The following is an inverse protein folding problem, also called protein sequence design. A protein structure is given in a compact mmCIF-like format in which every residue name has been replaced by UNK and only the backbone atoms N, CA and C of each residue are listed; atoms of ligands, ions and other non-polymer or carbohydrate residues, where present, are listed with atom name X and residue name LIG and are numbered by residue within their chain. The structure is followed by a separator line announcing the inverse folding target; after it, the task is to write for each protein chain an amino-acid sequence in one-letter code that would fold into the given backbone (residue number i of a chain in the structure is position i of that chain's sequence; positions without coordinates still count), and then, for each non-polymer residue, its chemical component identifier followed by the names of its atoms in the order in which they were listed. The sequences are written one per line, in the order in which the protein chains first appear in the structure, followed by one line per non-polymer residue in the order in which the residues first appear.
data_IF_364814077386
#
_entry.id   IF_364814077386
#
_cell.length_a   1.000
_cell.length_b   1.000
_cell.length_c   1.000
_cell.angle_alpha   90.00
_cell.angle_beta   90.00
_cell.angle_gamma   90.00
#
_symmetry.space_group_name_H-M   'P 1'
#
loop_
_entity.id
_entity.type
_entity.pdbx_description
1 polymer ?
#
# COMPACT_ATOMS: atom_id res chain seq x y z
N UNK A 1 12.54 -17.74 -77.68
CA UNK A 1 12.68 -19.57 -77.64
C UNK A 1 12.53 -19.04 -75.68
N UNK A 2 11.42 -19.75 -75.55
CA UNK A 2 10.97 -20.63 -74.70
C UNK A 2 11.62 -21.47 -73.45
N UNK A 3 11.20 -20.69 -72.23
CA UNK A 3 9.72 -21.68 -71.15
C UNK A 3 10.36 -23.09 -70.77
N UNK A 4 10.42 -22.98 -69.44
CA UNK A 4 9.80 -23.71 -68.56
C UNK A 4 9.41 -23.91 -67.28
N UNK A 5 9.16 -23.45 -66.40
CA UNK A 5 8.75 -23.57 -64.62
C UNK A 5 7.69 -25.05 -64.43
N UNK A 6 8.17 -24.90 -62.97
CA UNK A 6 8.07 -26.14 -61.70
C UNK A 6 8.53 -27.61 -61.52
N UNK A 7 8.95 -28.28 -60.25
CA UNK A 7 8.04 -28.14 -59.33
C UNK A 7 8.97 -28.71 -58.51
N UNK A 8 8.74 -28.57 -57.29
CA UNK A 8 9.11 -28.94 -55.99
C UNK A 8 9.12 -30.53 -55.61
N UNK A 9 10.13 -30.94 -55.07
CA UNK A 9 10.11 -32.60 -54.34
C UNK A 9 11.01 -31.42 -53.16
N UNK A 10 10.42 -31.96 -51.68
CA UNK A 10 11.00 -32.12 -50.58
C UNK A 10 10.69 -33.37 -49.86
N UNK A 11 11.88 -34.13 -49.77
CA UNK A 11 11.96 -35.45 -49.31
C UNK A 11 12.38 -35.70 -47.45
N UNK A 12 11.78 -35.18 -47.16
CA UNK A 12 11.48 -35.26 -45.60
C UNK A 12 12.29 -36.12 -44.89
N UNK A 13 13.41 -36.54 -44.38
CA UNK A 13 13.74 -37.69 -44.28
C UNK A 13 13.01 -38.47 -42.61
N UNK A 14 12.88 -39.78 -42.77
CA UNK A 14 11.80 -40.21 -41.02
C UNK A 14 12.74 -40.08 -39.82
N UNK A 15 14.05 -39.73 -39.94
CA UNK A 15 14.89 -39.29 -38.45
C UNK A 15 14.48 -38.25 -38.19
N UNK A 16 13.95 -37.46 -38.94
CA UNK A 16 13.76 -35.56 -38.50
C UNK A 16 12.75 -35.55 -37.43
N UNK A 17 11.56 -36.52 -38.03
CA UNK A 17 10.15 -36.34 -37.01
C UNK A 17 10.31 -37.19 -35.73
N UNK A 18 11.43 -38.41 -35.79
CA UNK A 18 11.57 -39.17 -34.47
C UNK A 18 12.29 -37.99 -33.29
N UNK A 19 13.21 -37.11 -33.98
CA UNK A 19 13.49 -36.34 -33.12
C UNK A 19 13.22 -35.44 -32.68
N UNK A 20 11.81 -34.51 -33.41
CA UNK A 20 11.15 -33.56 -32.70
C UNK A 20 10.56 -34.03 -32.05
N UNK A 21 9.33 -35.03 -32.22
CA UNK A 21 9.04 -36.11 -30.96
C UNK A 21 9.50 -36.33 -29.69
N UNK A 22 10.89 -36.40 -29.39
CA UNK A 22 11.67 -36.77 -28.27
C UNK A 22 12.10 -35.47 -27.96
N UNK A 23 12.20 -34.13 -28.34
CA UNK A 23 12.23 -32.76 -27.78
C UNK A 23 10.96 -32.25 -27.43
N UNK A 24 9.57 -32.76 -27.86
CA UNK A 24 8.55 -32.24 -27.66
C UNK A 24 7.85 -32.55 -26.16
N UNK A 25 8.55 -34.25 -25.95
CA UNK A 25 8.38 -34.85 -24.74
C UNK A 25 9.33 -34.70 -24.14
N UNK A 26 10.65 -34.30 -24.06
CA UNK A 26 11.60 -33.75 -23.08
C UNK A 26 11.34 -32.17 -22.33
N UNK A 27 10.11 -31.55 -23.50
CA UNK A 27 10.37 -30.38 -23.04
C UNK A 27 8.93 -30.29 -22.06
N UNK A 28 7.85 -31.18 -22.37
CA UNK A 28 7.07 -30.98 -21.76
C UNK A 28 6.57 -30.72 -20.63
N UNK A 29 7.11 -31.48 -19.58
CA UNK A 29 7.82 -31.42 -18.16
C UNK A 29 8.15 -30.59 -17.31
N UNK A 30 8.58 -29.75 -18.00
CA UNK A 30 9.65 -28.10 -17.68
C UNK A 30 8.36 -27.39 -17.89
N UNK A 31 7.30 -27.19 -18.42
CA UNK A 31 6.39 -26.27 -18.78
C UNK A 31 5.41 -26.94 -17.90
N UNK A 32 5.02 -27.68 -17.37
CA UNK A 32 3.91 -28.20 -16.98
C UNK A 32 4.82 -27.89 -14.98
N UNK A 33 5.70 -28.09 -14.81
CA UNK A 33 6.44 -27.81 -13.39
C UNK A 33 6.37 -26.19 -13.30
N UNK A 34 7.09 -25.26 -14.29
CA UNK A 34 6.64 -23.65 -14.26
C UNK A 34 5.59 -23.63 -14.14
N UNK A 35 4.01 -24.10 -14.65
CA UNK A 35 3.15 -23.71 -15.04
C UNK A 35 2.09 -24.23 -13.79
N UNK A 36 2.63 -25.25 -13.28
CA UNK A 36 2.14 -25.58 -11.77
C UNK A 36 2.71 -24.52 -10.36
N UNK A 37 3.74 -24.28 -10.35
CA UNK A 37 4.35 -23.20 -9.55
C UNK A 37 4.31 -21.85 -10.06
N UNK A 38 3.92 -21.28 -11.01
CA UNK A 38 3.02 -20.13 -11.60
C UNK A 38 2.00 -20.36 -10.56
N UNK A 39 0.78 -21.24 -11.05
CA UNK A 39 -0.43 -22.35 -10.61
C UNK A 39 -0.47 -21.75 -8.88
N UNK A 40 0.30 -22.58 -8.34
CA UNK A 40 0.73 -22.59 -7.03
C UNK A 40 0.91 -20.72 -6.43
N UNK A 41 1.89 -20.38 -7.00
CA UNK A 41 1.79 -19.17 -6.58
C UNK A 41 0.72 -17.83 -6.90
N UNK A 42 0.19 -18.47 -7.88
CA UNK A 42 -1.05 -17.82 -8.19
C UNK A 42 -2.44 -17.98 -6.60
N UNK A 43 -2.48 -18.96 -6.42
CA UNK A 43 -3.31 -19.90 -5.79
C UNK A 43 -2.81 -19.43 -4.18
N UNK A 44 -1.74 -19.41 -3.90
CA UNK A 44 -0.88 -19.02 -2.75
C UNK A 44 -1.07 -17.39 -2.07
N UNK A 45 -1.12 -16.64 -3.59
CA UNK A 45 -1.21 -15.26 -3.15
C UNK A 45 -2.46 -15.02 -3.17
N UNK A 46 -4.12 -15.62 -3.76
CA UNK A 46 -5.34 -15.83 -3.82
C UNK A 46 -5.81 -15.77 -2.72
N UNK A 47 -5.51 -16.79 -1.53
CA UNK A 47 -5.89 -16.78 -0.13
C UNK A 47 -5.56 -15.68 0.79
N UNK A 48 -4.56 -15.08 0.47
CA UNK A 48 -4.09 -13.88 1.45
C UNK A 48 -4.61 -12.51 1.18
N UNK A 49 -5.68 -12.87 0.27
CA UNK A 49 -5.99 -11.06 -0.12
C UNK A 49 -7.89 -11.70 0.11
N UNK A 50 -8.50 -12.66 0.31
CA UNK A 50 -9.68 -12.93 0.59
C UNK A 50 -9.71 -12.79 1.96
N UNK A 51 -8.69 -12.47 3.31
CA UNK A 51 -9.07 -12.39 4.64
C UNK A 51 -8.85 -10.90 5.48
N UNK A 52 -8.48 -10.17 3.63
CA UNK A 52 -8.14 -8.63 4.34
C UNK A 52 -9.34 -7.50 3.60
N UNK A 53 -10.76 -7.62 4.56
CA UNK A 53 -11.70 -6.77 3.68
C UNK A 53 -11.18 -5.42 3.84
N UNK A 54 -10.90 -5.00 3.00
CA UNK A 54 -10.49 -3.43 3.33
C UNK A 54 -11.96 -2.49 3.71
N UNK A 55 -12.20 -2.14 4.54
CA UNK A 55 -13.10 -1.78 4.90
C UNK A 55 -13.48 -0.22 4.69
N UNK A 56 -13.50 0.06 3.94
CA UNK A 56 -13.80 1.55 3.36
C UNK A 56 -14.88 2.02 4.18
N UNK A 57 -14.50 2.34 5.36
CA UNK A 57 -15.80 3.28 6.01
C UNK A 57 -15.99 4.55 5.44
N UNK A 58 -17.04 4.77 4.52
CA UNK A 58 -17.71 6.36 4.00
C UNK A 58 -18.13 6.51 5.30
N UNK A 59 -17.40 7.38 5.68
CA UNK A 59 -18.03 8.22 7.07
C UNK A 59 -18.59 9.83 6.30
N UNK A 60 -19.46 9.39 6.09
CA UNK A 60 -20.61 10.39 5.86
C UNK A 60 -21.17 10.98 7.16
N UNK A 61 -20.28 12.13 7.47
CA UNK A 61 -20.94 12.64 8.62
C UNK A 61 -22.22 13.15 8.15
N UNK A 62 -23.36 12.37 9.14
CA UNK A 62 -24.52 13.25 8.78
C UNK A 62 -24.70 14.67 9.18
N UNK A 63 -24.84 14.92 8.24
CA UNK A 63 -25.38 17.24 8.68
C UNK A 63 -26.45 16.93 9.34
N UNK A 64 -27.04 15.86 10.25
CA UNK A 64 -28.34 16.09 11.11
C UNK A 64 -28.15 15.18 12.17
N UNK A 65 -28.49 15.89 13.22
CA UNK A 65 -27.44 15.22 14.62
C UNK A 65 -27.95 13.84 14.84
N UNK A 66 -27.42 12.91 15.10
CA UNK A 66 -27.14 11.66 16.13
C UNK A 66 -26.71 12.61 17.78
N UNK A 67 -27.44 12.25 18.50
CA UNK A 67 -27.06 12.58 20.01
C UNK A 67 -26.54 11.53 20.25
N UNK A 68 -24.96 11.25 20.39
CA UNK A 68 -24.29 9.65 21.20
C UNK A 68 -24.77 9.45 22.41
N UNK A 69 -25.03 8.40 22.74
CA UNK A 69 -25.43 7.52 24.15
C UNK A 69 -25.30 7.96 25.39
N UNK A 70 -24.57 9.18 25.42
CA UNK A 70 -24.04 9.44 27.03
C UNK A 70 -24.63 11.27 26.41
N UNK A 71 -25.55 11.41 28.01
CA UNK A 71 -26.02 12.66 27.83
C UNK A 71 -24.98 13.41 28.73
N UNK A 72 -24.28 14.15 27.47
CA UNK A 72 -23.50 15.56 27.96
C UNK A 72 -23.29 16.49 27.10
N UNK A 73 -23.11 17.82 27.19
CA UNK A 73 -22.58 18.86 26.51
C UNK A 73 -20.39 18.55 26.17
N UNK A 74 -20.33 17.32 26.08
CA UNK A 74 -18.59 17.37 25.90
C UNK A 74 -18.60 16.41 24.59
N UNK A 75 -19.57 16.19 23.86
CA UNK A 75 -19.12 15.70 22.67
C UNK A 75 -18.76 16.81 21.53
N UNK A 76 -19.96 17.55 21.56
CA UNK A 76 -19.45 18.94 20.46
C UNK A 76 -18.45 19.71 21.33
N UNK A 77 -18.11 19.81 22.52
CA UNK A 77 -16.62 20.08 22.31
C UNK A 77 -15.97 19.78 22.16
N UNK A 78 -15.59 17.75 22.41
CA UNK A 78 -14.48 16.55 21.89
C UNK A 78 -14.23 17.21 20.26
N UNK A 79 -15.46 17.01 19.13
CA UNK A 79 -15.38 17.20 18.31
C UNK A 79 -14.00 18.58 18.20
N UNK A 80 -14.68 20.01 18.41
CA UNK A 80 -14.39 21.10 18.28
C UNK A 80 -12.69 21.41 18.70
N UNK A 81 -11.99 20.20 20.05
CA UNK A 81 -11.25 20.42 20.12
C UNK A 81 -10.56 19.61 19.73
N UNK A 82 -10.81 18.26 18.69
CA UNK A 82 -9.89 17.64 17.59
C UNK A 82 -9.51 18.45 16.86
N UNK A 83 -10.89 19.00 16.09
CA UNK A 83 -10.68 20.37 15.10
C UNK A 83 -9.88 21.45 15.29
N UNK A 84 -9.35 22.02 16.32
CA UNK A 84 -8.24 22.72 17.02
C UNK A 84 -7.57 22.16 17.23
N UNK A 85 -6.87 21.01 17.24
CA UNK A 85 -5.97 20.26 17.74
C UNK A 85 -5.80 20.34 19.05
N UNK A 86 -6.63 20.79 19.89
CA UNK A 86 -6.33 21.23 21.40
C UNK A 86 -7.07 19.92 22.02
N UNK A 87 -7.34 18.60 21.51
CA UNK A 87 -7.62 17.48 21.73
C UNK A 87 -6.36 16.53 22.64
N UNK A 88 -6.28 16.63 23.65
CA UNK A 88 -5.14 15.94 24.21
C UNK A 88 -4.91 14.23 23.64
N UNK A 89 -4.26 13.91 22.73
CA UNK A 89 -3.92 12.98 22.44
C UNK A 89 -2.78 12.15 23.26
N UNK A 90 -3.17 11.64 24.68
CA UNK A 90 -2.77 10.98 25.86
C UNK A 90 -2.02 9.64 24.48
N UNK A 91 -0.77 9.00 25.50
CA UNK A 91 1.26 9.10 25.10
C UNK A 91 0.85 8.92 23.14
N UNK A 92 0.42 9.66 22.54
CA UNK A 92 0.38 9.25 20.78
C UNK A 92 0.53 10.63 20.48
N UNK A 93 1.20 11.00 19.63
CA UNK A 93 1.45 12.54 18.49
C UNK A 93 0.62 12.33 17.67
N UNK A 94 -0.51 13.34 17.36
CA UNK A 94 -1.17 13.08 16.46
C UNK A 94 -0.26 13.94 15.36
N UNK A 95 -0.25 13.12 14.40
CA UNK A 95 0.81 13.84 12.91
C UNK A 95 0.24 13.37 11.83
N UNK A 96 0.07 14.56 10.95
CA UNK A 96 -0.75 14.05 9.70
C UNK A 96 0.78 14.11 8.48
N UNK A 97 0.67 13.22 7.49
CA UNK A 97 1.37 13.15 6.27
C UNK A 97 1.03 13.98 5.36
N UNK A 98 1.53 14.98 4.51
CA UNK A 98 1.69 15.56 3.39
C UNK A 98 1.77 15.41 1.81
N UNK A 99 1.67 15.19 0.94
CA UNK A 99 2.12 15.08 -0.02
C UNK A 99 1.52 16.35 -1.08
N UNK A 100 2.18 17.94 -1.33
CA UNK A 100 1.38 18.79 -1.93
C UNK A 100 1.09 18.70 -3.44
N UNK A 101 1.83 17.58 -3.63
CA UNK A 101 2.04 17.52 -5.56
C UNK A 101 0.80 16.59 -5.74
N UNK A 102 0.43 15.79 -4.95
CA UNK A 102 -0.71 14.97 -5.42
C UNK A 102 -1.88 15.31 -4.14
N UNK A 103 -2.11 16.41 -3.87
CA UNK A 103 -3.04 17.08 -2.90
C UNK A 103 -3.22 16.18 -2.14
N UNK A 104 -2.70 15.39 -1.62
CA UNK A 104 -3.04 14.31 -0.69
C UNK A 104 -2.48 14.30 0.99
N UNK A 105 -3.51 14.04 1.48
CA UNK A 105 -3.08 14.13 3.45
C UNK A 105 -3.11 12.89 3.88
N UNK A 106 -2.38 12.08 4.93
CA UNK A 106 -2.81 10.91 5.24
C UNK A 106 -2.48 11.56 7.23
N UNK A 107 -3.80 11.02 8.18
CA UNK A 107 -3.44 11.52 9.55
C UNK A 107 -2.56 9.79 9.91
N UNK A 108 -1.66 10.30 10.57
CA UNK A 108 -0.51 9.35 10.90
C UNK A 108 -1.41 8.82 12.31
N UNK A 109 -1.65 7.76 12.91
CA UNK A 109 -2.16 6.98 13.51
C UNK A 109 -1.32 5.95 14.18
N UNK A 110 -0.16 6.21 15.48
CA UNK A 110 0.78 5.48 15.80
C UNK A 110 -0.37 3.92 15.78
N UNK A 111 0.79 2.99 15.33
CA UNK A 111 1.14 1.44 15.15
C UNK A 111 0.20 0.90 14.60
N UNK A 112 -0.21 1.78 13.03
CA UNK A 112 -0.83 1.32 12.20
C UNK A 112 -0.14 0.86 10.64
N UNK A 113 1.15 0.74 10.65
CA UNK A 113 2.16 0.45 9.97
C UNK A 113 2.19 1.55 9.39
N UNK A 114 2.89 2.91 10.10
CA UNK A 114 2.92 4.74 10.09
C UNK A 114 4.39 4.43 9.91
N UNK A 115 5.45 3.36 9.94
CA UNK A 115 6.93 3.88 9.50
C UNK A 115 6.75 3.62 7.92
N UNK A 116 5.80 2.48 7.14
CA UNK A 116 5.54 2.32 5.89
C UNK A 116 4.73 3.27 4.80
N UNK A 117 3.97 3.76 5.83
CA UNK A 117 2.77 5.23 5.59
C UNK A 117 4.13 5.98 5.05
N UNK A 118 4.91 6.64 6.47
CA UNK A 118 6.07 7.59 6.12
C UNK A 118 6.82 7.63 4.92
N UNK A 119 7.48 6.45 4.56
CA UNK A 119 8.24 5.73 3.64
C UNK A 119 7.58 6.17 2.08
N UNK A 120 6.27 5.60 2.14
CA UNK A 120 5.69 5.88 0.42
C UNK A 120 5.43 7.43 0.39
N UNK A 121 4.87 8.33 1.55
CA UNK A 121 5.07 9.51 1.38
C UNK A 121 6.31 10.02 1.05
N UNK A 122 7.14 9.76 1.98
CA UNK A 122 8.57 10.07 1.37
C UNK A 122 8.83 9.93 -0.32
N UNK A 123 8.48 8.65 -0.80
CA UNK A 123 8.88 8.31 -1.85
C UNK A 123 8.14 8.84 -3.04
N UNK A 124 6.79 9.25 -2.74
CA UNK A 124 6.28 10.46 -3.47
C UNK A 124 6.51 11.40 -3.39
N UNK A 125 7.28 12.49 -2.51
CA UNK A 125 7.99 13.97 -2.16
C UNK A 125 8.75 13.86 -2.71
N UNK A 126 9.77 12.58 -2.77
CA UNK A 126 10.79 13.10 -2.98
C UNK A 126 11.35 11.95 -3.70
N UNK A 127 11.17 11.48 -4.82
CA UNK A 127 11.28 10.11 -5.28
C UNK A 127 12.58 9.92 -5.60
N UNK A 128 13.51 11.39 -6.10
CA UNK A 128 14.71 11.40 -7.29
C UNK A 128 15.80 10.68 -5.65
N UNK A 129 15.45 11.72 -4.76
CA UNK A 129 16.77 11.24 -3.42
C UNK A 129 16.47 9.36 -2.60
N UNK A 130 15.18 9.30 -2.19
CA UNK A 130 15.09 8.16 -2.27
C UNK A 130 15.26 7.13 -3.31
N UNK A 131 15.27 7.14 -4.77
CA UNK A 131 15.76 6.42 -5.84
C UNK A 131 17.69 6.69 -5.64
N UNK A 132 17.88 7.67 -5.85
CA UNK A 132 19.58 7.58 -5.73
C UNK A 132 20.46 6.91 -4.49
N UNK A 133 19.70 7.41 -3.00
CA UNK A 133 19.59 6.52 -1.94
C UNK A 133 19.77 4.93 -1.89
N UNK A 134 19.14 5.06 -3.17
CA UNK A 134 18.47 2.72 -2.73
C UNK A 134 17.67 2.60 -2.15
N UNK A 135 16.82 3.48 -1.25
CA UNK A 135 15.59 3.04 -0.35
C UNK A 135 14.86 2.26 -0.84
N UNK A 136 14.48 1.33 0.03
CA UNK A 136 13.16 0.97 -0.15
C UNK A 136 11.82 0.94 0.72
N UNK A 137 10.93 1.14 0.72
CA UNK A 137 9.79 1.23 1.54
C UNK A 137 9.74 -0.03 2.44
N UNK A 138 10.58 -1.41 2.22
CA UNK A 138 9.94 -2.55 2.78
C UNK A 138 11.62 -2.51 3.92
N UNK A 139 12.29 -1.92 4.09
CA UNK A 139 13.54 -2.09 4.40
C UNK A 139 13.78 -0.17 5.35
N UNK A 140 12.84 0.36 5.12
CA UNK A 140 12.90 1.50 6.62
C UNK A 140 12.19 1.54 7.51
N UNK A 141 13.06 1.97 8.73
CA UNK A 141 12.82 1.84 9.83
C UNK A 141 11.98 3.06 10.53
N UNK A 142 11.74 3.02 11.42
CA UNK A 142 11.33 4.32 12.19
C UNK A 142 12.70 4.96 12.76
N UNK A 143 13.63 4.77 13.14
CA UNK A 143 14.70 5.74 13.34
C UNK A 143 15.89 5.93 12.52
N UNK A 144 15.70 5.22 11.16
CA UNK A 144 16.47 5.72 10.13
C UNK A 144 16.18 6.27 8.88
N UNK A 145 14.44 6.47 8.74
CA UNK A 145 14.20 6.82 7.42
C UNK A 145 14.62 8.35 6.89
N UNK A 146 14.74 8.26 5.35
CA UNK A 146 14.83 9.40 4.86
C UNK A 146 14.40 10.36 5.30
N UNK A 147 12.68 10.44 5.03
CA UNK A 147 12.30 11.51 5.34
C UNK A 147 11.64 11.99 6.45
N UNK A 148 12.96 11.76 7.52
CA UNK A 148 12.29 11.93 8.84
C UNK A 148 11.61 13.27 9.48
N UNK A 149 10.83 13.76 9.79
CA UNK A 149 10.29 14.87 9.91
C UNK A 149 10.11 15.85 8.57
N UNK A 150 9.80 15.15 7.50
CA UNK A 150 9.98 15.64 6.10
C UNK A 150 8.74 15.31 5.77
N UNK A 151 7.72 16.66 5.72
CA UNK A 151 6.27 16.41 4.61
C UNK A 151 5.19 15.96 6.47
N UNK A 152 5.73 15.85 7.40
CA UNK A 152 4.69 15.79 8.62
C UNK A 152 4.41 16.77 9.03
N UNK A 153 3.14 17.15 9.90
CA UNK A 153 2.76 18.27 10.31
C UNK A 153 1.64 17.85 11.24
N UNK A 154 2.09 18.56 12.52
CA UNK A 154 1.34 18.25 14.00
C UNK A 154 0.06 18.96 13.94
N UNK A 155 -0.19 20.47 13.40
CA UNK A 155 -1.42 21.43 13.12
C UNK A 155 -2.00 21.04 11.62
N UNK A 156 -3.52 20.71 11.91
CA UNK A 156 -4.25 20.52 11.25
C UNK A 156 -4.19 22.19 10.08
N UNK A 157 -4.38 22.99 10.58
CA UNK A 157 -4.10 24.64 10.01
C UNK A 157 -3.15 24.51 9.11
N UNK A 158 -1.46 24.13 9.49
CA UNK A 158 -0.73 23.98 8.71
C UNK A 158 -0.90 23.04 7.08
N UNK A 159 -1.24 22.10 7.47
CA UNK A 159 -1.85 21.15 6.77
C UNK A 159 -2.88 21.81 5.66
N UNK A 160 -3.51 22.54 6.07
CA UNK A 160 -4.72 23.33 5.29
C UNK A 160 -4.25 24.35 4.36
N UNK A 161 -3.16 25.10 5.12
CA UNK A 161 -3.09 26.24 4.52
C UNK A 161 -1.83 25.67 3.39
N UNK A 162 -1.13 24.41 3.59
CA UNK A 162 0.03 23.58 2.52
C UNK A 162 -1.16 23.26 1.00
N UNK A 163 -2.51 22.28 1.16
CA UNK A 163 -3.31 21.85 0.76
C UNK A 163 -4.64 22.66 -0.22
N UNK A 164 -4.91 23.36 0.68
CA UNK A 164 -5.80 24.00 0.64
C UNK A 164 -7.13 23.58 1.16
N UNK A 165 -8.63 23.61 1.10
CA UNK A 165 -9.86 22.85 1.40
C UNK A 165 -10.63 21.73 0.58
N UNK A 166 -9.76 21.52 -0.91
CA UNK A 166 -10.05 20.34 -1.68
C UNK A 166 -9.08 19.31 -1.53
N UNK A 167 -8.39 18.70 -0.62
CA UNK A 167 -7.59 17.59 -0.39
C UNK A 167 -8.58 16.28 -0.29
N UNK A 168 -7.34 15.68 -1.05
CA UNK A 168 -7.98 14.12 -0.03
C UNK A 168 -7.38 13.84 0.79
N UNK A 169 -8.07 13.34 2.10
CA UNK A 169 -8.05 12.86 3.04
C UNK A 169 -7.91 11.55 3.55
N UNK A 170 -6.95 10.69 3.95
CA UNK A 170 -7.69 9.22 4.40
C UNK A 170 -6.36 8.87 5.49
N UNK A 171 -6.92 7.61 6.28
CA UNK A 171 -5.99 7.40 7.31
C UNK A 171 -6.06 5.44 7.30
N UNK A 172 -4.70 5.05 7.51
CA UNK A 172 -5.06 3.59 7.58
C UNK A 172 -5.15 3.30 9.05
N UNK A 173 -6.37 2.10 8.56
CA UNK A 173 -6.80 1.58 10.06
C UNK A 173 -6.47 0.23 10.21
N UNK A 174 -5.88 -0.03 11.23
CA UNK A 174 -5.36 -1.43 11.70
C UNK A 174 -6.56 -2.19 12.78
N UNK A 175 -6.51 -3.15 12.82
CA UNK A 175 -7.46 -3.96 14.16
C UNK A 175 -6.92 -3.43 15.47
N UNK A 176 -8.23 -3.62 15.75
CA UNK A 176 -7.84 -2.76 17.26
C UNK A 176 -7.09 -3.41 18.29
N UNK A 177 -7.34 -4.45 18.48
CA UNK A 177 -6.49 -5.62 19.40
C UNK A 177 -5.00 -5.83 19.12
N UNK A 178 -4.66 -5.75 17.41
CA UNK A 178 -3.65 -5.91 17.37
C UNK A 178 -2.50 -4.55 17.51
N UNK A 179 -3.54 -3.12 17.49
CA UNK A 179 -2.70 -2.07 17.50
C UNK A 179 -2.49 -2.11 18.62
N UNK A 180 -3.39 -2.29 19.85
CA UNK A 180 -3.26 -1.92 21.27
C UNK A 180 -1.80 -2.58 21.65
N UNK A 181 -2.18 -4.35 21.35
CA UNK A 181 -1.20 -5.15 21.77
C UNK A 181 0.48 -4.43 21.05
N UNK A 182 0.82 -3.66 20.20
CA UNK A 182 1.89 -3.10 19.71
C UNK A 182 1.93 -1.76 20.28
N UNK A 183 1.30 -0.90 20.72
CA UNK A 183 1.56 0.14 21.39
C UNK A 183 1.79 -0.35 22.89
N UNK A 184 1.20 -1.42 23.58
CA UNK A 184 1.26 -1.55 24.79
C UNK A 184 3.08 -1.99 25.21
N UNK A 185 3.01 -3.05 24.27
CA UNK A 185 4.77 -3.40 23.85
C UNK A 185 5.36 -2.18 23.72
N UNK A 186 5.58 -1.06 23.06
CA UNK A 186 6.18 -0.08 22.83
C UNK A 186 6.33 0.86 23.60
N UNK A 187 5.41 0.98 24.69
CA UNK A 187 5.16 2.24 25.74
C UNK A 187 5.62 1.65 26.75
N UNK A 188 4.62 0.61 27.44
CA UNK A 188 5.08 0.14 28.61
C UNK A 188 6.23 -1.09 29.02
N UNK A 189 6.50 -1.62 27.99
CA UNK A 189 7.49 -2.67 28.49
C UNK A 189 8.62 -2.62 27.78
N UNK A 190 9.04 -1.99 26.54
CA UNK A 190 10.26 -1.53 25.68
C UNK A 190 10.34 -0.34 26.01
#
# INVERSE_FOLDING_TARGET
MASSVQPLSAHMSPDGASQLLKDIHVQAPRFFLVACVVCLCYWFWDEDLHGRESVYYNVSLPSTGIQPPFPGSGTIQIVEQIKNGTYTNGPFNSSELVAPAYNLSSCQIEKVMTTISGSIFCYITNTSEFVAQKRRISTETYTTRLCLNQNSYENFTAVQEVLGASKTEYTIVRDPISRFLSGFVNKCIE
#
